data_IF_702514601628
#
_entry.id   IF_702514601628
#
_cell.length_a   1.000
_cell.length_b   1.000
_cell.length_c   1.000
_cell.angle_alpha   90.00
_cell.angle_beta   90.00
_cell.angle_gamma   90.00
#
_symmetry.space_group_name_H-M   'P 1'
#
loop_
_entity.id
_entity.type
_entity.pdbx_description
1 polymer ?
#
# COMPACT_ATOMS: atom_id res chain seq x y z
N UNK A 1 3.18 4.10 -28.87
CA UNK A 1 2.29 4.78 -27.55
C UNK A 1 2.59 4.95 -26.14
N UNK A 2 2.38 5.90 -25.79
CA UNK A 2 2.50 5.86 -23.96
C UNK A 2 1.58 4.85 -23.55
N UNK A 3 1.68 4.03 -22.55
CA UNK A 3 1.16 2.84 -21.91
C UNK A 3 1.03 3.79 -20.45
N UNK A 4 1.28 5.16 -19.89
CA UNK A 4 0.99 5.85 -18.74
C UNK A 4 0.51 7.19 -18.82
N UNK A 5 -0.01 7.64 -17.77
CA UNK A 5 -0.25 9.12 -17.64
C UNK A 5 0.45 9.91 -17.24
N UNK A 6 0.32 11.20 -17.68
CA UNK A 6 1.18 12.54 -17.12
C UNK A 6 0.10 13.54 -17.10
N UNK A 7 0.59 14.64 -16.10
CA UNK A 7 0.07 15.67 -15.87
C UNK A 7 -0.67 16.32 -17.24
N UNK A 8 -0.36 16.02 -17.98
CA UNK A 8 -0.74 17.05 -19.21
C UNK A 8 -1.76 16.31 -19.97
N UNK A 9 -2.49 15.05 -19.50
CA UNK A 9 -3.48 14.12 -20.25
C UNK A 9 -4.88 15.06 -19.37
N UNK A 10 -5.69 15.06 -20.44
CA UNK A 10 -7.43 15.45 -19.96
C UNK A 10 -7.81 14.03 -19.19
N UNK A 11 -7.99 13.97 -17.73
CA UNK A 11 -8.15 13.19 -16.69
C UNK A 11 -9.43 13.20 -16.97
N UNK A 12 -10.26 14.66 -16.36
CA UNK A 12 -12.27 14.75 -16.36
C UNK A 12 -12.64 13.89 -17.36
N UNK A 13 -12.18 13.90 -18.18
CA UNK A 13 -12.89 12.76 -19.24
C UNK A 13 -12.89 11.48 -19.08
N UNK A 14 -11.68 11.24 -18.84
CA UNK A 14 -12.00 9.49 -18.09
C UNK A 14 -12.87 9.74 -17.03
N UNK A 15 -12.69 10.27 -16.41
CA UNK A 15 -13.30 10.45 -14.78
C UNK A 15 -14.64 10.37 -15.10
N UNK A 16 -15.21 11.39 -15.89
CA UNK A 16 -16.66 11.93 -16.86
C UNK A 16 -17.27 10.16 -16.72
N UNK A 17 -16.50 9.73 -18.27
CA UNK A 17 -16.58 8.40 -18.86
C UNK A 17 -16.90 7.43 -17.95
N UNK A 18 -15.98 7.26 -16.95
CA UNK A 18 -15.96 6.30 -16.13
C UNK A 18 -17.32 5.93 -15.26
N UNK A 19 -17.88 6.99 -14.73
CA UNK A 19 -18.96 7.34 -13.65
C UNK A 19 -20.10 7.81 -14.54
N UNK A 20 -20.74 7.61 -15.72
CA UNK A 20 -21.34 7.75 -16.26
C UNK A 20 -23.23 8.44 -15.79
N UNK A 21 -23.15 7.77 -14.31
CA UNK A 21 -24.83 7.64 -14.04
C UNK A 21 -24.59 8.68 -12.87
N UNK A 22 -22.99 9.17 -12.60
CA UNK A 22 -22.94 10.63 -11.31
C UNK A 22 -22.54 11.49 -11.51
N UNK A 23 -23.36 12.25 -10.47
CA UNK A 23 -22.95 13.77 -11.04
C UNK A 23 -21.72 13.80 -10.29
N UNK A 24 -20.40 14.13 -10.85
CA UNK A 24 -19.48 15.14 -10.01
C UNK A 24 -19.96 16.63 -9.45
N UNK A 25 -19.18 16.62 -8.14
CA UNK A 25 -19.47 18.16 -7.43
C UNK A 25 -18.12 18.23 -7.52
N UNK A 26 -17.01 17.83 -6.98
CA UNK A 26 -15.42 18.24 -7.06
C UNK A 26 -14.59 16.96 -7.23
N UNK A 27 -13.64 17.80 -8.10
CA UNK A 27 -12.13 16.75 -8.42
C UNK A 27 -11.21 16.95 -7.69
N UNK A 28 -10.41 16.28 -7.07
CA UNK A 28 -9.20 16.89 -5.90
C UNK A 28 -7.97 16.17 -6.44
N UNK A 29 -6.79 16.42 -6.91
CA UNK A 29 -5.46 16.23 -7.06
C UNK A 29 -5.23 16.03 -5.39
N UNK A 30 -4.94 14.74 -5.00
CA UNK A 30 -3.95 14.05 -3.85
C UNK A 30 -2.46 14.18 -4.19
N UNK A 31 -1.60 14.76 -3.55
CA UNK A 31 0.03 15.42 -4.55
C UNK A 31 1.00 14.29 -3.64
N UNK A 32 0.40 13.72 -2.72
CA UNK A 32 1.08 12.63 -2.05
C UNK A 32 1.54 10.88 -2.65
N UNK A 33 1.02 10.80 -3.88
CA UNK A 33 1.59 9.55 -4.76
C UNK A 33 2.26 9.60 -5.67
N UNK A 34 3.26 9.33 -5.30
CA UNK A 34 4.97 9.30 -6.40
C UNK A 34 4.81 8.09 -7.61
N UNK A 35 3.65 6.96 -7.28
CA UNK A 35 3.33 5.83 -8.30
C UNK A 35 2.30 6.15 -9.17
N UNK A 36 1.44 6.99 -8.63
CA UNK A 36 0.45 6.88 -9.44
C UNK A 36 -0.12 8.48 -9.60
N UNK A 37 -1.25 9.27 -10.13
CA UNK A 37 -1.57 10.13 -10.56
C UNK A 37 -3.17 9.88 -9.20
N UNK A 38 -3.39 10.48 -8.40
CA UNK A 38 -4.29 10.46 -7.90
C UNK A 38 -5.19 11.17 -7.81
N UNK A 39 -6.54 11.32 -8.28
CA UNK A 39 -7.78 12.02 -8.04
C UNK A 39 -8.69 11.52 -7.35
N UNK A 40 -9.50 12.40 -5.93
CA UNK A 40 -10.45 12.12 -5.50
C UNK A 40 -11.52 12.90 -5.86
N UNK A 41 -12.74 12.00 -6.56
CA UNK A 41 -14.19 12.72 -6.73
C UNK A 41 -14.67 12.51 -5.86
N UNK A 42 -15.31 13.37 -5.54
CA UNK A 42 -16.90 13.71 -5.00
C UNK A 42 -18.22 13.46 -5.88
N UNK A 43 -19.39 12.71 -5.45
CA UNK A 43 -20.35 12.54 -7.04
C UNK A 43 -21.38 12.66 -5.50
N UNK A 44 -22.59 12.79 -6.43
CA UNK A 44 -24.17 13.04 -5.72
C UNK A 44 -24.10 11.71 -4.70
N UNK A 45 -23.43 10.19 -5.49
CA UNK A 45 -23.54 9.04 -4.74
C UNK A 45 -22.90 8.63 -3.92
N UNK A 46 -21.48 9.18 -3.81
CA UNK A 46 -19.84 9.23 -3.04
C UNK A 46 -19.07 9.62 -3.65
N UNK A 47 -17.57 9.13 -2.79
CA UNK A 47 -16.43 9.86 -3.51
C UNK A 47 -15.71 8.34 -3.50
N UNK A 48 -14.92 8.59 -4.36
CA UNK A 48 -13.87 7.79 -5.22
C UNK A 48 -12.69 8.52 -5.04
N UNK A 49 -11.85 7.04 -5.29
CA UNK A 49 -10.50 7.66 -5.85
C UNK A 49 -9.90 7.09 -7.26
N UNK A 50 -9.27 7.83 -7.80
CA UNK A 50 -9.02 7.43 -9.36
C UNK A 50 -7.72 7.64 -9.34
N UNK A 51 -6.80 6.18 -9.80
CA UNK A 51 -5.39 6.12 -9.83
C UNK A 51 -4.76 5.42 -10.56
N UNK A 52 -3.63 6.89 -11.74
CA UNK A 52 -3.35 6.72 -13.23
C UNK A 52 -2.12 6.79 -12.73
N UNK A 53 -1.63 5.43 -13.16
CA UNK A 53 0.03 5.23 -13.51
C UNK A 53 1.21 6.30 -14.53
N UNK A 54 1.71 6.64 -13.47
CA UNK A 54 2.79 7.06 -13.97
C UNK A 54 4.19 6.85 -14.88
N UNK A 55 4.13 5.50 -14.99
CA UNK A 55 4.79 4.89 -15.62
C UNK A 55 4.95 3.78 -16.20
N UNK A 56 5.43 3.02 -17.04
CA UNK A 56 4.93 1.25 -17.25
C UNK A 56 5.24 0.09 -16.39
N UNK A 57 6.25 0.57 -15.63
CA UNK A 57 6.15 -0.23 -14.14
C UNK A 57 4.92 -0.01 -13.85
N UNK A 58 4.82 1.30 -12.95
CA UNK A 58 2.91 1.30 -12.22
C UNK A 58 2.06 1.07 -13.13
N UNK A 59 1.83 1.20 -13.89
CA UNK A 59 0.78 0.25 -15.32
C UNK A 59 1.07 -0.94 -14.66
N UNK A 60 2.05 -1.66 -14.55
CA UNK A 60 2.27 -3.52 -14.55
C UNK A 60 1.53 -3.12 -13.10
N UNK A 61 1.85 -2.73 -12.02
CA UNK A 61 1.84 -2.66 -10.59
C UNK A 61 0.28 -2.09 -10.34
N UNK A 62 -0.61 -1.42 -11.31
CA UNK A 62 -2.03 -1.62 -10.90
C UNK A 62 -2.80 -2.18 -10.98
N UNK A 63 -2.66 -3.37 -11.83
CA UNK A 63 -3.03 -4.81 -12.33
C UNK A 63 -3.35 -5.22 -11.09
N UNK A 64 -1.64 -5.65 -10.49
CA UNK A 64 -1.31 -6.25 -9.79
C UNK A 64 -2.25 -5.55 -8.41
N UNK A 65 -2.37 -4.39 -8.00
CA UNK A 65 -2.66 -4.27 -6.85
C UNK A 65 -4.58 -4.50 -6.72
N UNK A 66 -5.25 -4.39 -7.81
CA UNK A 66 -6.03 -4.24 -8.54
C UNK A 66 -6.88 -5.92 -7.91
N UNK A 67 -5.99 -6.98 -8.49
CA UNK A 67 -6.09 -8.08 -8.20
C UNK A 67 -5.78 -8.79 -6.48
N UNK A 68 -4.75 -8.01 -6.02
CA UNK A 68 -4.90 -8.38 -4.99
C UNK A 68 -5.83 -8.12 -3.73
N UNK A 69 -6.23 -6.65 -4.02
CA UNK A 69 -7.22 -6.11 -3.19
C UNK A 69 -8.32 -6.62 -3.61
N UNK A 70 -8.91 -7.25 -5.16
CA UNK A 70 -10.18 -8.08 -5.08
C UNK A 70 -9.98 -9.53 -4.69
N UNK A 71 -8.76 -9.90 -4.60
CA UNK A 71 -8.49 -11.29 -3.55
C UNK A 71 -8.70 -11.67 -2.62
N UNK A 72 -8.31 -10.39 -1.60
CA UNK A 72 -8.28 -10.34 -0.34
C UNK A 72 -9.59 -9.97 0.44
N UNK A 73 -10.22 -9.39 -0.57
CA UNK A 73 -11.74 -9.05 -0.90
C UNK A 73 -12.66 -10.08 0.77
N UNK A 74 -12.85 -9.76 1.75
CA UNK A 74 -13.92 -10.57 2.66
C UNK A 74 -13.14 -11.90 3.18
N UNK A 75 -11.79 -11.78 3.25
CA UNK A 75 -10.68 -13.05 3.42
C UNK A 75 -10.11 -12.78 5.00
N UNK A 76 -10.14 -11.22 5.38
CA UNK A 76 -9.66 -10.96 6.11
C UNK A 76 -10.80 -10.21 7.55
N UNK A 77 -10.72 -10.00 8.53
CA UNK A 77 -11.61 -9.13 9.37
C UNK A 77 -11.66 -7.41 9.12
N UNK A 78 -10.99 -7.19 8.57
CA UNK A 78 -10.56 -5.95 7.82
C UNK A 78 -11.15 -5.38 6.32
N UNK A 79 -11.79 -4.59 6.21
CA UNK A 79 -12.30 -4.37 4.63
C UNK A 79 -10.81 -3.81 3.84
N UNK A 80 -10.87 -4.17 2.75
CA UNK A 80 -9.71 -3.97 1.52
C UNK A 80 -11.11 -3.38 0.73
N UNK A 81 -10.27 -2.00 0.06
CA UNK A 81 -11.30 -1.83 -1.46
C UNK A 81 -11.40 -2.68 -2.50
N UNK A 82 -12.22 -2.61 -2.91
CA UNK A 82 -12.97 -3.12 -4.14
C UNK A 82 -12.42 -2.46 -5.55
N UNK A 83 -11.12 -3.04 -6.12
CA UNK A 83 -10.58 -1.99 -7.22
C UNK A 83 -11.29 -2.29 -8.09
N UNK A 84 -11.62 -1.65 -9.07
CA UNK A 84 -12.35 -1.82 -10.74
C UNK A 84 -11.22 -1.31 -11.49
N UNK A 85 -10.31 -2.14 -11.93
CA UNK A 85 -9.42 -1.80 -13.57
C UNK A 85 -10.16 -1.71 -14.53
N UNK A 86 -9.72 -0.46 -14.91
CA UNK A 86 -10.45 -0.06 -16.12
C UNK A 86 -9.31 0.60 -17.41
N UNK A 87 -9.56 0.94 -18.54
CA UNK A 87 -8.71 1.02 -19.43
C UNK A 87 -8.90 1.93 -20.13
N UNK A 88 -8.26 3.50 -20.53
CA UNK A 88 -8.95 4.11 -21.45
C UNK A 88 -8.68 4.28 -22.65
N UNK A 89 -9.27 5.24 -23.19
CA UNK A 89 -9.13 4.64 -25.11
C UNK A 89 -7.91 4.32 -25.72
N UNK A 90 -7.17 4.61 -25.67
CA UNK A 90 -5.62 4.27 -25.86
C UNK A 90 -4.95 2.51 -25.12
N UNK A 91 -6.02 2.05 -24.26
CA UNK A 91 -5.41 0.74 -23.37
C UNK A 91 -4.70 0.95 -22.26
N UNK A 92 -4.46 2.17 -21.87
CA UNK A 92 -3.67 2.34 -20.71
C UNK A 92 -4.54 1.80 -19.56
N UNK A 93 -4.34 1.18 -18.34
CA UNK A 93 -4.30 0.91 -17.20
C UNK A 93 -4.65 2.00 -16.31
N UNK A 94 -5.74 1.51 -15.47
CA UNK A 94 -6.00 2.70 -14.37
C UNK A 94 -6.76 1.89 -13.25
N UNK A 95 -6.89 2.52 -12.09
CA UNK A 95 -7.86 1.79 -11.41
C UNK A 95 -9.04 2.78 -10.42
N UNK A 96 -10.24 2.34 -10.14
CA UNK A 96 -11.38 3.42 -9.28
C UNK A 96 -11.61 2.19 -7.93
N UNK A 97 -12.41 2.96 -6.87
CA UNK A 97 -12.49 2.58 -5.83
C UNK A 97 -13.13 3.57 -5.07
N UNK A 98 -14.39 3.23 -4.08
CA UNK A 98 -15.08 3.80 -3.73
C UNK A 98 -14.25 4.66 -2.43
N UNK A 99 -14.04 5.62 -2.32
CA UNK A 99 -13.45 5.93 -0.48
C UNK A 99 -13.31 5.36 0.48
N UNK A 100 -12.67 4.89 0.71
CA UNK A 100 -13.09 4.14 2.82
C UNK A 100 -13.08 5.71 3.71
N UNK A 101 -14.66 5.99 3.89
CA UNK A 101 -14.04 6.98 5.00
C UNK A 101 -13.82 6.52 6.13
N UNK A 102 -12.78 7.35 6.93
CA UNK A 102 -12.11 7.57 8.30
C UNK A 102 -10.30 8.15 8.35
N UNK A 103 -9.70 8.01 9.08
CA UNK A 103 -8.62 8.81 9.30
C UNK A 103 -7.67 7.76 9.34
N UNK A 104 -6.29 8.37 8.55
CA UNK A 104 -4.94 7.20 8.58
C UNK A 104 -4.36 6.85 10.21
N UNK A 105 -4.35 5.84 10.35
CA UNK A 105 -3.60 5.80 11.54
C UNK A 105 -2.41 6.63 11.62
N UNK A 106 -1.94 7.32 11.13
CA UNK A 106 -0.71 7.96 11.41
C UNK A 106 -0.76 9.01 12.20
N UNK A 107 -2.16 9.36 11.27
CA UNK A 107 -2.72 11.06 11.42
C UNK A 107 -3.29 11.15 13.31
N UNK A 108 -3.33 9.54 13.55
CA UNK A 108 -4.18 9.53 14.46
C UNK A 108 -3.35 9.40 16.05
N UNK A 109 -2.66 8.13 15.73
CA UNK A 109 -1.87 7.28 16.63
C UNK A 109 -0.82 8.35 18.04
N UNK A 110 -0.60 9.66 17.71
CA UNK A 110 -0.44 10.22 18.81
C UNK A 110 -1.07 10.89 19.71
N UNK A 111 -2.47 10.91 19.33
CA UNK A 111 -3.44 11.22 19.86
C UNK A 111 -4.49 10.67 20.43
N UNK A 112 -4.33 8.80 20.28
CA UNK A 112 -4.99 7.90 20.42
C UNK A 112 -5.03 7.16 22.55
N UNK A 113 -5.85 7.21 23.29
CA UNK A 113 -5.48 6.63 24.43
C UNK A 113 -4.66 5.46 24.29
N UNK A 114 -4.27 5.38 25.58
CA UNK A 114 -3.75 3.96 26.16
C UNK A 114 -4.10 2.69 25.56
N UNK A 115 -5.54 2.54 26.08
CA UNK A 115 -6.28 1.20 25.47
C UNK A 115 -6.78 1.15 23.69
N UNK A 116 -7.12 2.16 23.51
CA UNK A 116 -7.14 2.80 21.74
C UNK A 116 -5.94 2.12 21.44
N UNK A 117 -4.59 2.77 21.62
CA UNK A 117 -3.19 1.81 21.16
C UNK A 117 -2.93 0.78 21.40
N UNK A 118 -3.47 0.17 22.36
CA UNK A 118 -3.03 -1.31 22.46
C UNK A 118 -4.21 -2.04 22.06
N UNK A 119 -5.46 -1.74 21.59
CA UNK A 119 -6.21 -2.72 20.63
C UNK A 119 -5.72 -2.61 19.07
N UNK A 120 -6.09 -1.04 18.64
CA UNK A 120 -5.36 -1.47 17.39
C UNK A 120 -3.88 -1.43 17.17
N UNK A 121 -2.93 -1.67 18.28
CA UNK A 121 -2.07 -2.53 17.74
C UNK A 121 -2.06 -4.18 17.65
N UNK A 122 -2.69 -4.52 18.48
CA UNK A 122 -3.54 -6.13 18.44
C UNK A 122 -4.22 -6.37 16.94
N UNK A 123 -4.97 -5.12 17.28
CA UNK A 123 -5.69 -5.67 15.42
C UNK A 123 -4.75 -5.09 14.40
N UNK A 124 -3.97 -4.86 14.28
CA UNK A 124 -2.75 -4.60 12.83
C UNK A 124 -2.09 -6.21 13.07
N UNK A 125 -1.63 -6.90 14.19
CA UNK A 125 -0.81 -7.75 14.42
C UNK A 125 -1.68 -9.18 13.93
N UNK A 126 -3.11 -8.75 14.37
CA UNK A 126 -4.43 -10.32 13.76
C UNK A 126 -4.42 -9.58 12.50
N UNK A 127 -4.53 -8.88 11.44
CA UNK A 127 -4.33 -8.36 10.12
C UNK A 127 -3.26 -9.01 9.79
N UNK A 128 -2.47 -9.45 10.32
CA UNK A 128 -1.06 -9.78 9.31
C UNK A 128 -0.79 -11.11 9.48
N UNK A 129 -1.70 -11.94 10.81
CA UNK A 129 -1.77 -13.18 10.70
C UNK A 129 -2.71 -13.46 9.93
N UNK A 130 -3.88 -13.07 9.61
CA UNK A 130 -5.25 -13.33 9.02
C UNK A 130 -4.66 -13.61 7.64
N UNK A 131 -4.01 -12.38 6.85
CA UNK A 131 -3.53 -13.00 5.73
C UNK A 131 -2.43 -13.54 5.39
N UNK A 132 -1.85 -13.95 6.44
CA UNK A 132 -0.84 -14.71 6.15
C UNK A 132 -0.97 -16.71 5.71
N UNK A 133 -2.41 -16.75 6.75
CA UNK A 133 -2.96 -17.70 6.41
C UNK A 133 -4.12 -18.25 5.25
N UNK A 134 -3.74 -16.79 4.15
CA UNK A 134 -5.15 -16.67 2.98
C UNK A 134 -4.57 -18.26 2.31
N UNK A 135 -5.21 -19.08 1.86
CA UNK A 135 -5.02 -20.22 0.70
C UNK A 135 -4.84 -19.49 -0.42
N UNK A 136 -3.45 -19.83 -0.84
CA UNK A 136 -2.93 -19.18 -2.35
C UNK A 136 -3.38 -20.16 -3.92
N UNK A 137 -3.73 -21.21 -3.22
CA UNK A 137 -3.96 -22.20 -4.54
C UNK A 137 -5.01 -21.98 -5.58
N UNK A 138 -5.64 -21.05 -5.79
CA UNK A 138 -6.20 -21.17 -6.43
C UNK A 138 -6.40 -19.22 -6.87
N UNK A 139 -5.25 -18.38 -6.70
CA UNK A 139 -4.87 -16.98 -6.46
C UNK A 139 -4.41 -16.88 -7.68
N UNK A 140 -4.72 -15.54 -8.41
CA UNK A 140 -4.17 -15.10 -9.82
C UNK A 140 -2.60 -15.19 -9.47
N UNK A 141 -1.95 -15.26 -10.31
CA UNK A 141 -0.59 -15.16 -10.08
C UNK A 141 -0.09 -13.95 -10.27
N UNK A 142 -0.69 -12.63 -10.08
CA UNK A 142 -0.60 -11.49 -9.71
C UNK A 142 -0.34 -11.44 -8.18
N UNK A 143 -1.16 -12.20 -7.76
CA UNK A 143 -1.33 -12.48 -6.02
C UNK A 143 -0.19 -13.31 -5.96
N UNK A 144 0.34 -14.03 -6.58
CA UNK A 144 1.42 -14.92 -5.95
C UNK A 144 3.12 -14.40 -6.48
N UNK A 145 2.75 -13.21 -6.78
CA UNK A 145 4.08 -12.42 -7.61
C UNK A 145 4.94 -12.11 -5.96
N UNK A 146 6.20 -12.82 -5.85
CA UNK A 146 7.00 -13.01 -4.57
C UNK A 146 7.15 -11.50 -4.65
N UNK A 147 7.07 -10.75 -2.94
CA UNK A 147 7.72 -9.46 -2.88
C UNK A 147 9.38 -9.00 -2.81
N UNK A 148 10.22 -10.91 -2.91
CA UNK A 148 11.14 -9.94 -3.46
C UNK A 148 11.82 -9.66 -4.31
N UNK A 149 11.15 -10.69 -5.98
CA UNK A 149 11.15 -10.00 -7.09
C UNK A 149 10.72 -8.58 -7.44
N UNK A 150 9.44 -8.43 -6.67
CA UNK A 150 8.86 -7.10 -6.81
C UNK A 150 10.18 -6.17 -6.28
N UNK A 151 10.59 -6.40 -5.09
CA UNK A 151 11.65 -5.18 -5.11
C UNK A 151 12.67 -5.27 -5.51
N UNK A 152 13.23 -6.35 -6.14
CA UNK A 152 13.81 -6.56 -7.08
C UNK A 152 13.91 -5.37 -8.92
N UNK A 153 12.88 -5.32 -9.24
CA UNK A 153 12.33 -5.13 -10.24
C UNK A 153 11.92 -3.33 -9.91
N UNK A 154 11.52 -3.15 -8.77
CA UNK A 154 11.67 -1.49 -8.09
C UNK A 154 12.90 -0.93 -8.66
N UNK A 155 14.04 -1.63 -7.78
CA UNK A 155 15.42 -0.84 -7.95
C UNK A 155 16.07 -1.26 -8.91
N UNK A 156 15.65 -2.02 -10.43
CA UNK A 156 16.16 -1.90 -11.24
C UNK A 156 15.62 -0.66 -12.00
N UNK A 157 14.33 -0.65 -12.36
CA UNK A 157 13.57 0.76 -12.75
C UNK A 157 13.69 1.84 -12.14
N UNK A 158 14.27 1.88 -10.73
CA UNK A 158 14.47 3.33 -10.62
C UNK A 158 16.01 4.01 -10.34
N UNK A 159 17.06 2.74 -10.17
CA UNK A 159 18.09 3.12 -9.60
C UNK A 159 19.20 2.51 -11.04
N UNK A 160 18.71 1.68 -11.81
CA UNK A 160 19.54 0.88 -12.94
C UNK A 160 20.49 0.38 -12.31
N UNK A 161 20.64 -0.11 -10.88
CA UNK A 161 21.58 -0.88 -9.91
C UNK A 161 20.42 -1.66 -8.64
N UNK A 162 20.90 -2.61 -8.08
CA UNK A 162 20.61 -3.47 -6.94
C UNK A 162 20.63 -2.43 -5.77
N UNK A 163 20.16 -2.68 -4.96
CA UNK A 163 20.86 -1.92 -3.56
C UNK A 163 20.87 -3.28 -2.80
N UNK A 164 22.53 -3.90 -3.02
CA UNK A 164 22.64 -5.28 -2.76
C UNK A 164 22.11 -6.34 -1.25
N UNK A 165 22.73 -5.27 -0.40
CA UNK A 165 22.70 -5.96 0.76
C UNK A 165 21.33 -6.35 1.42
N UNK A 166 21.08 -5.92 1.55
CA UNK A 166 19.50 -5.57 2.49
C UNK A 166 18.18 -6.83 1.12
N UNK A 167 18.69 -6.34 -0.13
CA UNK A 167 17.61 -7.25 -0.77
C UNK A 167 17.91 -8.43 -0.79
N UNK A 168 18.94 -8.86 -0.55
CA UNK A 168 19.42 -10.29 -0.87
C UNK A 168 19.16 -10.79 0.45
N UNK A 169 19.11 -10.14 1.76
CA UNK A 169 18.49 -10.33 2.96
C UNK A 169 17.22 -10.55 2.87
N UNK A 170 16.35 -10.35 1.92
CA UNK A 170 14.91 -10.06 2.17
C UNK A 170 14.87 -11.05 1.15
N UNK A 171 15.22 -11.57 0.10
CA UNK A 171 15.55 -12.83 -0.59
C UNK A 171 15.73 -14.25 -0.25
N UNK A 172 16.78 -14.09 1.04
CA UNK A 172 16.69 -14.90 1.84
C UNK A 172 15.74 -15.74 2.67
N UNK A 173 14.99 -14.60 3.11
CA UNK A 173 13.95 -14.97 3.97
C UNK A 173 12.53 -15.03 3.16
N UNK A 174 12.78 -15.09 1.65
CA UNK A 174 11.43 -15.33 1.46
C UNK A 174 10.57 -16.30 1.80
N UNK A 175 9.15 -16.52 1.59
CA UNK A 175 7.66 -17.06 2.29
C UNK A 175 7.15 -17.62 1.50
N UNK A 176 6.07 -18.56 1.49
CA UNK A 176 4.94 -18.47 0.85
C UNK A 176 3.61 -17.86 1.21
N UNK A 177 3.56 -17.38 2.42
CA UNK A 177 2.21 -16.52 3.13
C UNK A 177 2.20 -15.70 2.08
N UNK A 178 1.05 -15.08 1.64
CA UNK A 178 0.99 -13.94 1.20
C UNK A 178 0.92 -12.50 2.36
N UNK A 179 1.69 -11.78 2.18
CA UNK A 179 2.13 -9.95 2.77
C UNK A 179 1.85 -9.05 1.87
N UNK A 180 1.64 -8.54 3.26
CA UNK A 180 1.33 -6.73 2.07
C UNK A 180 2.12 -5.73 1.88
N UNK A 181 3.54 -6.15 2.15
CA UNK A 181 4.47 -5.88 1.65
C UNK A 181 4.70 -3.96 1.62
N UNK A 182 4.11 -3.32 1.96
CA UNK A 182 3.60 -2.06 2.08
C UNK A 182 3.21 -1.62 3.64
N UNK A 183 2.68 -2.73 5.00
CA UNK A 183 1.80 -1.86 5.94
C UNK A 183 2.87 -1.33 6.60
N UNK A 184 2.14 -0.25 6.67
CA UNK A 184 3.26 0.99 7.77
C UNK A 184 1.50 1.98 7.98
N UNK A 185 1.65 2.71 8.59
CA UNK A 185 0.74 2.99 9.78
C UNK A 185 -0.76 3.91 8.72
N UNK A 186 0.05 4.63 7.83
CA UNK A 186 -0.71 5.28 6.39
C UNK A 186 -1.42 4.73 5.32
N UNK A 187 -1.37 3.11 5.35
CA UNK A 187 -2.05 2.28 4.97
C UNK A 187 -2.93 1.45 5.86
N UNK A 188 -3.44 2.09 6.90
CA UNK A 188 -4.44 1.45 8.07
C UNK A 188 -5.39 2.51 8.42
N UNK A 189 -6.57 3.00 8.03
CA UNK A 189 -7.98 3.27 8.15
C UNK A 189 -8.46 3.30 9.57
N UNK A 190 -8.80 4.27 10.25
CA UNK A 190 -9.54 3.93 11.50
C UNK A 190 -10.82 4.82 11.47
N UNK A 191 -12.16 4.52 12.48
CA UNK A 191 -13.47 5.39 12.37
C UNK A 191 -13.28 6.39 13.42
N UNK A 192 -14.08 7.06 13.79
CA UNK A 192 -14.30 8.22 14.96
C UNK A 192 -13.62 7.41 16.12
N UNK A 193 -14.50 5.78 16.02
CA UNK A 193 -14.41 5.37 17.46
C UNK A 193 -12.71 4.58 17.63
N UNK A 194 -11.70 5.42 17.07
CA UNK A 194 -10.56 4.21 16.63
C UNK A 194 -10.56 2.79 16.35
N UNK A 195 -11.00 2.45 15.75
CA UNK A 195 -11.23 1.26 15.37
C UNK A 195 -11.42 1.21 13.63
N UNK A 196 -9.80 0.42 13.56
CA UNK A 196 -9.54 -0.29 12.35
C UNK A 196 -10.68 -0.86 11.31
N UNK A 197 -11.23 0.42 9.99
CA UNK A 197 -12.48 0.38 9.17
C UNK A 197 -11.88 -0.27 7.83
N UNK A 198 -10.48 -0.23 7.74
CA UNK A 198 -9.77 -0.70 6.30
C UNK A 198 -8.46 -0.64 6.17
N UNK A 199 -8.16 -1.88 5.64
CA UNK A 199 -6.11 -1.57 5.07
C UNK A 199 -6.12 -1.24 3.54
N UNK A 200 -5.29 -0.35 3.60
CA UNK A 200 -5.37 -0.02 1.71
C UNK A 200 -4.06 -0.17 1.26
N UNK A 201 -3.71 0.12 0.23
CA UNK A 201 -2.65 0.13 -1.02
C UNK A 201 -1.69 -1.25 -0.54
N UNK A 202 -2.10 -2.39 -1.81
CA UNK A 202 -1.73 -3.41 -1.77
C UNK A 202 -0.76 -3.73 -2.89
N UNK A 203 0.19 -2.48 -3.59
CA UNK A 203 0.60 -2.16 -4.47
C UNK A 203 2.23 -3.32 -4.50
N UNK A 204 2.42 -3.51 -3.08
CA UNK A 204 3.72 -4.22 -2.94
C UNK A 204 3.68 -5.53 -2.33
N UNK A 205 2.43 -5.89 -2.65
CA UNK A 205 1.87 -7.32 -1.75
C UNK A 205 1.97 -8.32 -2.71
N UNK A 206 2.11 -9.61 -1.77
CA UNK A 206 2.96 -10.98 -2.61
C UNK A 206 3.21 -12.22 -1.79
N UNK A 207 4.09 -12.99 -2.27
CA UNK A 207 4.68 -13.90 -1.60
C UNK A 207 5.14 -13.66 -0.82
N UNK A 208 5.66 -13.50 0.09
CA UNK A 208 6.93 -13.73 1.43
C UNK A 208 6.81 -14.23 2.73
N UNK A 209 7.37 -13.83 3.56
CA UNK A 209 7.64 -14.20 4.74
C UNK A 209 6.89 -13.09 6.13
N UNK A 210 5.92 -13.58 6.64
CA UNK A 210 5.17 -12.33 7.40
C UNK A 210 5.54 -11.56 8.00
N UNK A 211 7.02 -12.15 8.82
CA UNK A 211 7.90 -11.31 9.40
C UNK A 211 8.11 -9.71 8.87
N UNK A 212 7.93 -9.76 7.03
CA UNK A 212 7.97 -8.46 6.52
C UNK A 212 7.56 -7.44 6.37
N UNK A 213 6.04 -7.86 6.81
CA UNK A 213 4.87 -6.87 7.29
C UNK A 213 4.83 -6.19 8.80
N UNK A 214 5.41 -7.46 9.72
CA UNK A 214 5.88 -6.75 10.99
C UNK A 214 7.06 -5.90 11.35
N UNK A 215 8.04 -6.41 10.65
CA UNK A 215 9.23 -5.06 10.09
C UNK A 215 8.86 -4.34 9.52
N UNK A 216 7.90 -3.97 8.25
CA UNK A 216 7.61 -2.96 7.76
C UNK A 216 6.86 -1.82 8.89
N UNK A 217 5.88 -1.89 9.65
CA UNK A 217 5.07 -1.80 11.12
C UNK A 217 5.91 -0.76 11.42
N UNK A 218 7.30 -1.56 12.09
CA UNK A 218 7.79 -1.01 12.96
C UNK A 218 9.29 -0.16 12.27
N UNK A 219 9.10 -0.42 11.16
CA UNK A 219 10.41 0.44 10.30
C UNK A 219 9.94 2.16 10.65
N UNK A 220 9.15 2.50 10.90
CA UNK A 220 8.49 4.04 10.72
C UNK A 220 8.46 4.36 11.83
N UNK A 221 8.91 6.00 12.64
CA UNK A 221 8.02 5.93 13.81
C UNK A 221 6.75 6.10 14.01
N UNK A 222 6.82 5.39 15.05
CA UNK A 222 5.65 5.25 15.65
C UNK A 222 5.69 5.49 17.49
N UNK A 223 4.78 5.50 17.95
CA UNK A 223 4.73 5.66 19.68
C UNK A 223 5.51 4.66 20.01
N UNK A 224 6.02 4.67 21.78
CA UNK A 224 6.88 3.25 21.47
C UNK A 224 5.63 1.99 22.48
N UNK A 225 4.87 3.00 23.18
CA UNK A 225 3.75 2.24 23.27
C UNK A 225 3.09 1.50 22.68
N UNK A 226 2.87 1.74 21.02
CA UNK A 226 2.21 0.88 20.19
C UNK A 226 3.16 -0.12 19.89
N UNK A 227 4.67 0.08 19.36
CA UNK A 227 5.88 -0.57 19.05
C UNK A 227 5.73 -1.43 19.98
N UNK A 228 6.04 -1.71 21.04
CA UNK A 228 5.83 -2.55 22.50
C UNK A 228 4.51 -3.53 22.40
N UNK A 229 3.27 -3.03 22.67
CA UNK A 229 2.03 -3.95 22.16
C UNK A 229 1.66 -4.32 20.87
N UNK A 230 2.66 -3.64 19.71
CA UNK A 230 2.18 -4.50 18.66
C UNK A 230 3.00 -5.61 18.12
N UNK A 231 4.40 -5.40 19.32
CA UNK A 231 5.50 -6.81 19.08
C UNK A 231 5.00 -7.67 19.93
N UNK A 232 4.36 -7.40 20.96
CA UNK A 232 3.93 -8.31 21.94
C UNK A 232 3.26 -9.66 21.39
N UNK A 233 2.65 -9.03 20.06
CA UNK A 233 1.87 -10.48 19.62
C UNK A 233 2.38 -11.46 18.95
N UNK A 234 3.95 -10.91 18.89
CA UNK A 234 4.45 -12.53 17.86
C UNK A 234 5.85 -13.25 18.76
N UNK A 235 6.20 -14.22 18.29
CA UNK A 235 7.21 -14.77 19.41
C UNK A 235 8.40 -14.21 19.22
N UNK A 236 8.90 -14.62 20.59
CA UNK A 236 10.21 -13.79 20.91
C UNK A 236 11.40 -14.07 20.17
N UNK A 237 11.11 -15.22 19.29
CA UNK A 237 12.37 -15.87 18.08
C UNK A 237 12.26 -15.20 17.05
N UNK A 238 11.53 -14.69 16.85
CA UNK A 238 10.83 -13.35 15.60
C UNK A 238 12.10 -12.33 15.59
N UNK A 239 11.93 -12.11 17.21
CA UNK A 239 12.05 -10.25 17.01
C UNK A 239 13.26 -10.20 16.76
N UNK A 240 14.04 -11.31 16.70
CA UNK A 240 15.78 -11.18 15.92
C UNK A 240 15.82 -10.91 14.20
N UNK A 241 14.71 -11.43 14.18
CA UNK A 241 15.00 -11.67 12.06
C UNK A 241 13.90 -10.24 12.03
N UNK A 242 12.94 -9.99 12.80
CA UNK A 242 12.28 -8.36 12.55
C UNK A 242 12.99 -7.16 12.79
N UNK A 243 14.40 -7.64 13.65
CA UNK A 243 15.17 -6.46 13.47
C UNK A 243 15.90 -5.65 12.42
N UNK A 244 15.96 -6.95 12.49
CA UNK A 244 17.54 -7.36 11.09
C UNK A 244 16.80 -6.71 9.60
N UNK A 245 15.31 -7.13 9.29
CA UNK A 245 14.47 -6.63 8.48
C UNK A 245 13.86 -5.39 8.41
N UNK A 246 13.67 -4.86 9.90
CA UNK A 246 13.63 -3.27 9.98
C UNK A 246 14.74 -2.48 9.50
N UNK A 247 15.97 -2.83 9.89
CA UNK A 247 16.89 -2.42 9.18
C UNK A 247 17.15 -2.49 7.74
N UNK A 248 16.87 -3.27 7.01
CA UNK A 248 16.65 -3.09 5.22
C UNK A 248 15.42 -2.42 5.06
N UNK A 249 14.54 -2.51 5.51
CA UNK A 249 13.63 -1.53 5.26
C UNK A 249 13.76 -0.11 5.02
N UNK A 250 14.09 0.55 6.32
CA UNK A 250 15.02 1.61 6.59
C UNK A 250 16.04 2.23 6.01
N UNK A 251 16.91 1.16 5.07
CA UNK A 251 17.75 1.51 4.12
C UNK A 251 16.72 1.99 3.05
N UNK A 252 15.92 0.55 2.24
CA UNK A 252 15.18 1.18 1.38
C UNK A 252 14.55 2.19 1.44
N UNK A 253 13.46 2.43 2.17
CA UNK A 253 12.69 4.25 2.50
C UNK A 253 13.76 4.91 2.31
N UNK A 254 14.84 5.48 2.43
CA UNK A 254 16.08 6.63 2.52
C UNK A 254 16.15 5.91 0.79
N UNK A 255 16.25 5.37 0.69
CA UNK A 255 16.83 5.10 -0.95
C UNK A 255 15.84 5.77 -1.68
N UNK A 256 14.44 5.40 -1.61
CA UNK A 256 13.29 5.95 -2.16
C UNK A 256 13.26 7.25 -2.08
N UNK A 257 13.28 7.94 -1.16
CA UNK A 257 13.26 9.14 -0.41
C UNK A 257 14.15 9.89 -1.06
N UNK A 258 15.45 9.80 -1.38
CA UNK A 258 16.43 9.92 -2.13
C UNK A 258 15.88 10.43 -3.73
N UNK A 259 15.43 9.16 -4.45
CA UNK A 259 15.09 9.24 -5.43
C UNK A 259 13.51 9.97 -6.19
N UNK A 260 12.76 9.93 -5.04
CA UNK A 260 11.23 11.04 -5.01
C UNK A 260 11.53 11.88 -5.19
N UNK A 261 12.89 13.08 -3.98
CA UNK A 261 12.78 14.00 -3.95
C UNK A 261 13.79 14.77 -5.59
N UNK A 262 14.64 13.65 -6.16
CA UNK A 262 15.61 13.84 -7.21
C UNK A 262 14.28 14.01 -8.61
N UNK A 263 13.65 13.41 -8.61
CA UNK A 263 12.54 13.12 -9.83
C UNK A 263 11.10 13.73 -9.67
N UNK A 264 10.77 13.62 -8.97
CA UNK A 264 9.64 14.17 -8.08
C UNK A 264 9.27 15.28 -7.11
N UNK A 265 9.83 16.60 -7.21
CA UNK A 265 10.27 17.27 -6.41
C UNK A 265 8.92 18.03 -6.05
N UNK A 266 7.62 18.11 -6.69
CA UNK A 266 5.97 18.66 -6.14
C UNK A 266 5.76 17.32 -5.12
N UNK A 267 6.24 16.62 -4.92
CA UNK A 267 5.77 15.30 -3.82
C UNK A 267 6.21 15.88 -2.41
N UNK A 268 5.81 16.03 -1.46
CA UNK A 268 5.50 16.49 0.24
C UNK A 268 6.19 15.25 0.98
N UNK A 269 7.05 15.11 0.67
CA UNK A 269 7.68 13.73 1.20
C UNK A 269 7.27 13.33 2.97
N UNK A 270 7.12 14.62 3.82
CA UNK A 270 6.66 15.06 5.20
C UNK A 270 5.46 14.17 5.08
N UNK A 271 4.72 13.90 4.17
CA UNK A 271 3.14 13.39 4.08
C UNK A 271 3.32 12.17 4.08
N UNK A 272 4.14 11.33 3.59
CA UNK A 272 4.61 10.31 3.07
C UNK A 272 5.26 9.54 4.48
#
# INVERSE_FOLDING_TARGET
MNKFFTPADSLDKIISDTLPDKKILESKHILTGWTNIVIEVTTDKGSYFFRFPRNPFWSKMIVKDAAVCNFVDGKTSYYTPQMKLCYDAKGRPFSVHEKIEGYTLGDRIYHLSHTAITGVAYDVAKFIKELSKIDLKNAPEEVKYPLSEFLHELDYEHYGKHIDADHEYIKKTEGSSLVHGDLNLGNILLDENDKIVGVIDFCFAGTGNPNMDVARMVSRPAPKEFEEAFLDNFDKADVKEISRMKKAWKNIDNGYAEHIRTHFPEINLNQL
#
